data_IF_192020319275
#
_entry.id   IF_192020319275
#
_cell.length_a   1.000
_cell.length_b   1.000
_cell.length_c   1.000
_cell.angle_alpha   90.00
_cell.angle_beta   90.00
_cell.angle_gamma   90.00
#
_symmetry.space_group_name_H-M   'P 1'
#
loop_
_entity.id
_entity.type
_entity.pdbx_description
1 polymer ?
#
# COMPACT_ATOMS: atom_id res chain seq x y z
N UNK A 1 -13.28 31.91 39.13
CA UNK A 1 -13.53 30.92 37.20
C UNK A 1 -12.13 31.06 36.83
N UNK A 2 -11.29 31.63 36.73
CA UNK A 2 -9.99 31.53 35.70
C UNK A 2 -8.75 30.42 35.85
N UNK A 3 -8.95 30.11 37.52
CA UNK A 3 -7.51 29.15 37.19
C UNK A 3 -7.85 27.91 37.22
N UNK A 4 -9.15 27.71 37.55
CA UNK A 4 -9.70 25.91 36.75
C UNK A 4 -9.49 25.79 35.47
N UNK A 5 -10.27 26.85 34.84
CA UNK A 5 -10.42 27.06 33.60
C UNK A 5 -9.56 27.24 32.63
N UNK A 6 -8.11 27.94 32.96
CA UNK A 6 -7.10 27.73 32.64
C UNK A 6 -6.38 26.74 32.25
N UNK A 7 -6.17 26.56 33.95
CA UNK A 7 -5.49 25.06 33.50
C UNK A 7 -6.06 23.42 32.89
N UNK A 8 -6.98 23.26 33.09
CA UNK A 8 -8.30 22.65 32.09
C UNK A 8 -7.50 22.96 30.80
N UNK A 9 -7.44 24.17 29.95
CA UNK A 9 -7.15 24.64 28.94
C UNK A 9 -5.95 24.22 28.65
N UNK A 10 -4.74 24.42 29.49
CA UNK A 10 -3.53 24.42 28.76
C UNK A 10 -3.45 22.65 29.11
N UNK A 11 -3.93 21.88 30.07
CA UNK A 11 -3.82 20.32 30.09
C UNK A 11 -4.63 19.99 28.94
N UNK A 12 -5.64 20.41 28.65
CA UNK A 12 -5.97 19.62 27.12
C UNK A 12 -5.22 19.99 25.59
N UNK A 13 -5.01 21.47 25.74
CA UNK A 13 -4.19 22.00 24.70
C UNK A 13 -2.79 20.91 24.94
N UNK A 14 -1.92 20.34 25.60
CA UNK A 14 -0.76 19.69 26.08
C UNK A 14 -1.27 17.95 25.14
N UNK A 15 -2.56 17.73 25.46
CA UNK A 15 -3.08 16.57 25.49
C UNK A 15 -3.44 16.80 23.85
N UNK A 16 -3.84 17.51 23.09
CA UNK A 16 -3.81 17.57 21.62
C UNK A 16 -2.72 17.18 21.27
N UNK A 17 -1.72 18.64 21.94
CA UNK A 17 0.02 18.08 21.13
C UNK A 17 0.35 17.22 21.25
N UNK A 18 -0.10 15.77 22.21
CA UNK A 18 0.62 15.15 22.57
C UNK A 18 0.05 13.83 21.56
N UNK A 19 -1.13 13.94 21.08
CA UNK A 19 -2.17 13.44 19.18
C UNK A 19 -1.44 13.88 18.84
N UNK A 20 -1.32 14.86 18.21
CA UNK A 20 -0.47 15.55 16.90
C UNK A 20 0.78 14.34 17.03
N UNK A 21 1.66 14.80 17.94
CA UNK A 21 2.55 13.67 17.99
C UNK A 21 3.11 12.34 17.45
N UNK A 22 1.74 11.70 18.51
CA UNK A 22 1.72 10.68 18.29
C UNK A 22 1.21 9.87 16.84
N UNK A 23 0.10 10.84 16.72
CA UNK A 23 -0.65 10.15 15.14
C UNK A 23 0.61 10.44 14.13
N UNK A 24 1.40 11.55 14.03
CA UNK A 24 2.58 12.15 13.25
C UNK A 24 3.71 10.78 13.24
N UNK A 25 4.33 10.49 13.95
CA UNK A 25 5.21 9.72 14.60
C UNK A 25 5.15 8.58 15.03
N UNK A 26 3.99 7.58 15.25
CA UNK A 26 3.83 6.49 15.50
C UNK A 26 2.48 5.89 14.32
N UNK A 27 1.09 6.55 14.51
CA UNK A 27 0.55 5.72 14.52
C UNK A 27 -0.02 5.48 13.24
N UNK A 28 1.06 6.76 12.46
CA UNK A 28 0.84 6.34 10.68
C UNK A 28 1.71 5.15 10.41
N UNK A 29 2.81 4.71 10.60
CA UNK A 29 3.61 3.51 10.30
C UNK A 29 3.29 2.28 10.88
N UNK A 30 2.40 2.33 11.94
CA UNK A 30 1.78 1.16 12.61
C UNK A 30 0.45 0.83 11.82
N UNK A 31 -0.07 1.75 10.64
CA UNK A 31 -1.62 1.50 10.25
C UNK A 31 -0.96 1.17 8.24
N UNK A 32 0.17 2.18 8.47
CA UNK A 32 0.73 2.00 6.46
C UNK A 32 1.61 0.34 6.87
N UNK A 33 0.65 -0.79 7.35
CA UNK A 33 1.08 -1.71 7.11
C UNK A 33 0.47 -2.61 6.19
N UNK A 34 1.28 -3.18 5.15
CA UNK A 34 0.61 -4.53 4.45
C UNK A 34 0.60 -5.76 5.39
N UNK A 35 -0.88 -5.99 5.37
CA UNK A 35 -1.44 -7.40 5.79
C UNK A 35 -0.33 -8.28 5.67
N UNK A 36 -0.46 -9.55 6.33
CA UNK A 36 0.12 -11.24 5.90
C UNK A 36 -0.89 -12.16 5.46
N UNK A 37 -2.04 -11.96 5.84
CA UNK A 37 -3.07 -12.98 5.26
C UNK A 37 -4.06 -12.16 4.03
N UNK A 38 -3.13 -11.64 3.20
CA UNK A 38 -4.50 -11.02 1.87
C UNK A 38 -4.55 -12.09 1.46
N UNK A 39 -6.04 -12.18 0.74
CA UNK A 39 -7.08 -12.94 0.25
C UNK A 39 -7.58 -12.35 -1.16
N UNK A 40 -7.33 -12.09 -2.30
CA UNK A 40 -7.98 -11.30 -3.36
C UNK A 40 -8.09 -12.36 -4.84
N UNK A 41 -9.34 -12.17 -5.26
CA UNK A 41 -9.59 -12.34 -6.71
C UNK A 41 -9.40 -11.21 -8.06
N UNK A 42 -8.94 -11.02 -8.57
CA UNK A 42 -9.19 -9.60 -9.81
C UNK A 42 -9.74 -10.57 -10.87
N UNK A 43 -10.37 -9.90 -11.78
CA UNK A 43 -10.80 -10.03 -13.23
C UNK A 43 -10.52 -8.80 -14.49
N UNK A 44 -9.85 -9.63 -14.98
CA UNK A 44 -9.73 -8.30 -16.13
C UNK A 44 -10.01 -8.98 -17.60
N UNK A 45 -10.74 -8.19 -18.32
CA UNK A 45 -11.66 -9.06 -19.47
C UNK A 45 -11.19 -7.64 -20.98
N UNK A 46 -11.43 -8.19 -21.82
CA UNK A 46 -11.24 -7.72 -22.87
C UNK A 46 -12.75 -6.49 -22.88
N UNK A 47 -12.69 -4.94 -23.31
CA UNK A 47 -14.09 -4.48 -23.22
C UNK A 47 -15.20 -5.24 -24.08
N UNK A 48 -16.70 -5.02 -23.66
CA UNK A 48 -17.78 -5.47 -24.19
C UNK A 48 -17.56 -5.11 -25.56
N UNK A 49 -17.53 -6.01 -26.41
CA UNK A 49 -17.47 -6.28 -28.05
C UNK A 49 -16.05 -6.11 -28.58
N UNK A 50 -15.00 -6.06 -28.13
CA UNK A 50 -14.16 -5.99 -28.62
C UNK A 50 -13.06 -7.77 -28.07
N UNK A 51 -12.08 -7.96 -29.26
CA UNK A 51 -11.64 -9.07 -29.38
C UNK A 51 -10.24 -8.97 -29.22
N UNK A 52 -10.18 -9.80 -28.42
CA UNK A 52 -8.16 -9.94 -28.78
C UNK A 52 -7.72 -11.04 -29.51
N UNK A 53 -6.48 -11.14 -30.55
CA UNK A 53 -5.79 -11.89 -31.31
C UNK A 53 -5.04 -13.03 -30.64
N UNK A 54 -4.94 -14.50 -30.32
CA UNK A 54 -3.98 -14.96 -29.55
C UNK A 54 -3.83 -16.37 -29.81
N UNK A 55 -2.65 -16.82 -30.46
CA UNK A 55 -2.24 -18.59 -30.42
C UNK A 55 -2.96 -19.09 -29.43
N UNK A 56 -3.47 -20.08 -29.65
CA UNK A 56 -4.30 -21.62 -29.14
C UNK A 56 -3.12 -22.49 -29.64
N UNK A 57 -2.78 -22.37 -28.83
CA UNK A 57 -1.70 -24.00 -28.90
C UNK A 57 -1.95 -25.78 -28.88
N UNK A 58 -3.14 -24.91 -27.75
CA UNK A 58 -4.17 -26.32 -27.87
C UNK A 58 -5.36 -26.70 -28.35
N UNK A 59 -5.34 -26.31 -29.58
CA UNK A 59 -6.38 -25.87 -30.76
C UNK A 59 -6.54 -26.83 -31.79
N UNK A 60 -7.66 -27.58 -31.86
CA UNK A 60 -8.61 -28.58 -32.43
C UNK A 60 -7.69 -28.59 -33.90
N UNK A 61 -6.79 -29.65 -33.96
CA UNK A 61 -6.04 -29.87 -35.29
C UNK A 61 -4.44 -29.28 -35.32
N UNK A 62 -4.35 -28.80 -34.20
CA UNK A 62 -2.82 -28.29 -34.22
C UNK A 62 -2.68 -26.88 -33.52
N UNK A 63 -2.10 -26.19 -33.02
CA UNK A 63 -1.67 -24.63 -32.85
C UNK A 63 -2.56 -23.91 -34.14
N UNK A 64 -2.95 -22.82 -33.59
CA UNK A 64 -3.94 -21.98 -34.62
C UNK A 64 -4.08 -20.36 -33.76
N UNK A 65 -4.11 -19.16 -34.36
CA UNK A 65 -4.42 -17.98 -34.22
C UNK A 65 -5.65 -18.32 -34.18
N UNK A 66 -6.14 -17.63 -33.16
CA UNK A 66 -7.40 -17.17 -32.88
C UNK A 66 -7.93 -15.90 -32.59
N UNK A 67 -9.66 -15.22 -32.47
CA UNK A 67 -9.31 -14.05 -32.34
C UNK A 67 -10.77 -14.16 -31.73
N UNK A 68 -11.08 -13.77 -30.48
CA UNK A 68 -12.01 -13.57 -29.58
C UNK A 68 -11.95 -12.72 -28.14
N UNK A 69 -13.22 -12.59 -27.11
CA UNK A 69 -13.12 -11.92 -26.43
C UNK A 69 -11.98 -13.04 -25.41
N UNK A 70 -11.44 -12.50 -24.55
CA UNK A 70 -10.02 -12.91 -23.43
C UNK A 70 -10.76 -12.64 -21.91
N UNK A 71 -10.32 -13.06 -20.85
CA UNK A 71 -10.65 -12.77 -19.76
C UNK A 71 -8.83 -13.15 -19.10
N UNK A 72 -8.82 -12.26 -17.78
CA UNK A 72 -7.59 -12.95 -17.01
C UNK A 72 -7.97 -12.53 -15.51
N UNK A 73 -7.48 -13.88 -14.63
CA UNK A 73 -8.03 -13.51 -13.53
C UNK A 73 -6.52 -13.90 -12.96
N UNK A 74 -6.77 -13.56 -11.53
CA UNK A 74 -5.93 -12.93 -10.61
C UNK A 74 -6.03 -13.28 -9.31
N UNK A 75 -5.21 -14.20 -8.51
CA UNK A 75 -5.77 -14.52 -7.36
C UNK A 75 -4.16 -14.18 -6.61
N UNK A 76 -4.34 -13.66 -5.31
CA UNK A 76 -3.42 -13.47 -4.25
C UNK A 76 -3.50 -13.66 -3.14
N UNK A 77 -3.00 -14.76 -2.56
CA UNK A 77 -2.76 -14.88 -1.19
C UNK A 77 -1.85 -15.48 -0.23
N UNK A 78 -1.87 -14.49 0.98
CA UNK A 78 -0.91 -14.06 1.85
C UNK A 78 -0.32 -15.32 2.31
N UNK A 79 1.05 -16.05 2.54
CA UNK A 79 1.25 -17.03 3.22
C UNK A 79 2.57 -16.33 4.47
N UNK A 80 1.28 -16.47 5.55
CA UNK A 80 1.55 -16.45 7.02
C UNK A 80 3.01 -17.01 7.54
N UNK A 81 3.16 -18.04 7.53
CA UNK A 81 4.33 -18.57 7.79
C UNK A 81 5.61 -18.09 7.51
N UNK A 82 5.39 -18.54 5.61
CA UNK A 82 6.33 -18.22 5.02
C UNK A 82 6.53 -16.76 5.08
N UNK A 83 6.15 -15.79 5.78
CA UNK A 83 6.55 -14.22 5.92
C UNK A 83 6.95 -14.03 7.22
N UNK A 84 6.77 -14.68 8.01
CA UNK A 84 7.35 -15.05 9.04
C UNK A 84 8.94 -15.55 8.95
N UNK A 85 8.56 -16.37 8.54
CA UNK A 85 10.36 -17.64 7.99
C UNK A 85 11.04 -16.23 7.14
N UNK A 86 10.45 -15.25 6.55
CA UNK A 86 11.15 -14.24 5.47
C UNK A 86 11.65 -13.22 6.28
N UNK A 87 10.59 -13.03 7.30
CA UNK A 87 10.99 -11.83 8.31
C UNK A 87 12.18 -11.92 9.32
N UNK A 88 12.06 -13.49 9.74
CA UNK A 88 13.42 -13.65 10.61
C UNK A 88 14.37 -14.07 9.60
N UNK A 89 14.80 -14.55 8.67
CA UNK A 89 15.65 -14.53 7.85
C UNK A 89 16.75 -13.11 7.10
N UNK A 90 15.44 -12.08 7.06
CA UNK A 90 16.15 -11.05 6.64
C UNK A 90 16.47 -9.83 7.86
N UNK A 91 15.46 -10.41 8.74
CA UNK A 91 15.36 -9.06 10.19
C UNK A 91 15.17 -7.78 9.42
N UNK A 92 13.88 -8.23 9.02
CA UNK A 92 13.16 -6.91 8.19
C UNK A 92 11.67 -7.38 8.08
N UNK A 93 10.47 -6.12 8.32
CA UNK A 93 9.00 -6.89 8.33
C UNK A 93 8.37 -7.12 6.83
N UNK A 94 8.24 -8.75 6.41
CA UNK A 94 8.16 -9.38 5.21
C UNK A 94 7.25 -9.17 4.85
N UNK A 95 6.09 -9.49 3.71
CA UNK A 95 5.04 -10.22 3.41
C UNK A 95 5.42 -10.91 2.09
N UNK A 96 5.52 -12.40 2.17
CA UNK A 96 5.11 -13.55 1.51
C UNK A 96 3.92 -13.45 1.00
N UNK A 97 3.71 -13.21 -0.69
CA UNK A 97 2.40 -13.33 -0.91
C UNK A 97 2.46 -14.72 -2.37
N UNK A 98 1.86 -15.16 -2.27
CA UNK A 98 1.53 -16.33 -3.56
C UNK A 98 0.58 -15.88 -4.79
N UNK A 99 0.82 -15.65 -5.72
CA UNK A 99 0.29 -15.37 -6.96
C UNK A 99 -0.02 -16.20 -8.10
N UNK A 100 -1.46 -16.32 -8.29
CA UNK A 100 -1.80 -17.75 -9.56
C UNK A 100 -2.58 -16.39 -10.50
N UNK A 101 -1.81 -16.46 -11.99
CA UNK A 101 -3.27 -15.57 -12.85
C UNK A 101 -3.09 -16.60 -13.95
N UNK A 102 -4.09 -16.66 -14.52
CA UNK A 102 -3.93 -17.01 -15.86
C UNK A 102 -4.79 -16.50 -16.70
N UNK A 103 -4.84 -16.54 -18.13
CA UNK A 103 -5.89 -15.71 -19.58
C UNK A 103 -6.14 -17.10 -20.11
N UNK A 104 -7.29 -16.65 -20.56
CA UNK A 104 -7.94 -17.94 -20.97
C UNK A 104 -9.50 -17.32 -22.27
N UNK A 105 -10.02 -17.82 -22.94
CA UNK A 105 -11.39 -17.05 -23.46
C UNK A 105 -12.40 -17.19 -22.48
N UNK A 106 -13.50 -16.37 -21.87
CA UNK A 106 -14.23 -16.55 -20.71
C UNK A 106 -15.34 -17.94 -20.39
N UNK A 107 -15.15 -18.49 -19.48
CA UNK A 107 -15.46 -19.82 -18.93
C UNK A 107 -14.68 -20.77 -19.13
N UNK A 108 -13.39 -20.91 -19.46
CA UNK A 108 -12.38 -21.57 -19.35
C UNK A 108 -11.92 -21.79 -18.68
N UNK A 109 -11.92 -22.88 -17.72
CA UNK A 109 -10.70 -23.40 -16.70
C UNK A 109 -9.44 -23.19 -16.65
N UNK A 110 -8.85 -23.10 -15.46
CA UNK A 110 -7.38 -22.25 -15.70
C UNK A 110 -6.24 -23.88 -16.03
N UNK A 111 -6.64 -24.85 -15.71
CA UNK A 111 -5.73 -25.98 -16.30
C UNK A 111 -5.89 -26.24 -18.25
N UNK A 112 -6.56 -25.21 -18.65
CA UNK A 112 -7.54 -25.33 -20.20
C UNK A 112 -6.30 -23.57 -20.53
N UNK A 113 -6.05 -23.12 -19.71
CA UNK A 113 -5.81 -21.45 -20.35
C UNK A 113 -4.48 -21.35 -20.92
N UNK A 114 -4.50 -20.20 -21.90
CA UNK A 114 -3.89 -19.91 -23.03
C UNK A 114 -2.22 -20.05 -22.20
N UNK A 115 -2.42 -18.93 -21.09
CA UNK A 115 -1.21 -18.71 -19.98
C UNK A 115 -1.64 -19.15 -18.89
N UNK A 116 -0.67 -19.76 -18.00
CA UNK A 116 -0.78 -19.02 -16.76
C UNK A 116 0.89 -18.99 -16.05
N UNK A 117 1.04 -18.66 -14.71
CA UNK A 117 1.83 -17.84 -14.00
C UNK A 117 1.60 -18.14 -12.36
N UNK A 118 2.48 -18.51 -11.88
CA UNK A 118 2.45 -18.45 -10.03
C UNK A 118 3.77 -17.91 -9.87
N UNK A 119 3.69 -17.01 -8.94
CA UNK A 119 4.77 -16.15 -8.39
C UNK A 119 4.56 -16.32 -6.48
N UNK A 120 5.78 -16.64 -6.01
CA UNK A 120 5.82 -16.82 -4.67
C UNK A 120 7.02 -15.52 -4.87
N UNK A 121 6.31 -14.06 -3.94
CA UNK A 121 7.07 -12.92 -3.94
C UNK A 121 7.38 -12.29 -2.41
N UNK A 122 8.60 -12.27 -2.12
CA UNK A 122 8.62 -11.28 -0.98
C UNK A 122 8.62 -9.80 -1.39
N UNK A 123 8.14 -9.09 -0.20
CA UNK A 123 8.14 -7.82 -0.13
C UNK A 123 8.12 -7.31 1.22
N UNK A 124 8.52 -5.78 0.82
CA UNK A 124 8.43 -4.68 2.40
C UNK A 124 7.48 -4.83 2.59
N UNK A 125 6.79 -4.91 3.83
CA UNK A 125 5.44 -4.66 4.61
C UNK A 125 5.31 -3.21 4.11
N UNK A 126 6.33 -2.02 4.30
CA UNK A 126 6.17 -0.51 4.49
C UNK A 126 6.51 0.09 3.52
N UNK A 127 7.24 -0.26 2.66
CA UNK A 127 7.76 0.35 1.19
C UNK A 127 6.79 -0.24 -0.02
N UNK A 128 6.64 -1.87 -0.17
CA UNK A 128 6.15 -2.23 -1.10
C UNK A 128 7.08 -2.91 -1.89
N UNK A 129 8.31 -2.60 -1.42
CA UNK A 129 9.04 -2.85 -2.79
C UNK A 129 9.73 -4.21 -2.21
N UNK A 130 9.93 -5.35 -3.81
CA UNK A 130 10.38 -6.91 -3.41
C UNK A 130 11.81 -6.87 -2.64
N UNK A 131 12.19 -7.99 -1.74
CA UNK A 131 13.06 -8.21 -1.26
C UNK A 131 13.71 -9.33 -2.13
N UNK A 132 14.58 -9.78 -1.42
CA UNK A 132 15.90 -10.80 -2.47
C UNK A 132 15.64 -11.55 -1.09
N UNK A 133 14.80 -12.87 -0.91
CA UNK A 133 14.40 -14.24 -0.42
C UNK A 133 15.18 -15.20 -0.99
N UNK A 134 15.55 -16.10 -0.59
CA UNK A 134 15.60 -17.89 -1.45
C UNK A 134 14.52 -18.77 -1.01
N UNK A 135 13.36 -18.04 -0.94
CA UNK A 135 11.99 -18.80 -0.68
C UNK A 135 10.83 -18.19 -1.97
N UNK A 136 11.48 -17.19 -2.67
CA UNK A 136 10.83 -16.82 -3.85
C UNK A 136 11.02 -17.52 -5.19
N UNK A 137 10.16 -17.89 -5.83
CA UNK A 137 10.05 -18.23 -6.95
C UNK A 137 9.05 -17.51 -8.22
N UNK A 138 9.53 -18.45 -9.46
CA UNK A 138 7.90 -18.18 -10.27
C UNK A 138 8.37 -19.11 -10.76
N UNK A 139 7.00 -19.44 -11.12
CA UNK A 139 6.28 -20.76 -12.36
C UNK A 139 5.70 -20.23 -13.65
N UNK A 140 6.33 -20.53 -14.56
CA UNK A 140 5.53 -20.46 -15.90
C UNK A 140 5.88 -21.56 -16.94
N UNK A 141 5.04 -21.69 -17.48
CA UNK A 141 4.98 -22.97 -19.28
C UNK A 141 5.33 -24.10 -18.58
N UNK A 142 5.23 -24.56 -16.80
CA UNK A 142 5.35 -25.58 -16.55
C UNK A 142 7.32 -25.46 -16.32
N UNK A 143 7.79 -24.57 -15.96
CA UNK A 143 8.97 -24.04 -15.06
C UNK A 143 8.93 -23.43 -14.34
N UNK A 144 9.57 -24.00 -13.05
CA UNK A 144 9.44 -23.65 -11.67
C UNK A 144 11.23 -22.88 -11.57
N UNK A 145 11.38 -21.67 -11.36
CA UNK A 145 13.14 -21.61 -11.04
C UNK A 145 12.85 -20.92 -9.50
N UNK A 146 13.55 -20.95 -8.89
CA UNK A 146 13.58 -20.92 -7.20
C UNK A 146 15.20 -21.27 -7.08
N UNK A 147 15.65 -20.04 -6.63
CA UNK A 147 15.44 -18.64 -6.09
C UNK A 147 15.29 -17.87 -6.83
N UNK A 148 14.05 -17.45 -7.54
CA UNK A 148 14.04 -16.07 -8.21
C UNK A 148 14.24 -14.75 -7.38
N UNK A 149 14.56 -14.06 -8.45
CA UNK A 149 14.31 -12.72 -7.83
C UNK A 149 13.79 -11.46 -8.62
N UNK A 150 12.45 -10.73 -7.83
CA UNK A 150 11.98 -9.78 -8.42
C UNK A 150 12.32 -8.40 -7.95
N UNK A 151 12.21 -7.48 -8.82
CA UNK A 151 12.54 -6.31 -8.36
C UNK A 151 11.72 -4.84 -8.48
N UNK A 152 11.96 -3.97 -7.40
CA UNK A 152 10.82 -2.94 -7.21
C UNK A 152 9.51 -3.40 -6.68
N UNK A 153 8.26 -2.47 -7.16
CA UNK A 153 7.35 -2.95 -6.92
C UNK A 153 6.14 -4.04 -7.47
N UNK A 154 5.74 -4.79 -7.01
CA UNK A 154 4.77 -6.04 -7.55
C UNK A 154 3.19 -6.33 -7.46
N UNK A 155 3.26 -5.82 -6.73
CA UNK A 155 1.59 -5.97 -6.26
C UNK A 155 0.56 -4.05 -5.91
N UNK A 156 1.54 -3.52 -5.30
CA UNK A 156 1.23 -2.00 -5.00
C UNK A 156 2.04 -1.12 -5.38
N UNK A 157 1.85 0.17 -4.92
CA UNK A 157 2.64 1.03 -5.40
C UNK A 157 3.38 1.41 -3.50
N UNK A 158 3.92 2.16 -3.08
CA UNK A 158 3.87 2.91 -2.30
C UNK A 158 2.79 3.46 -1.24
N UNK A 159 2.86 3.34 -0.18
CA UNK A 159 1.97 4.08 0.99
C UNK A 159 2.43 5.32 0.43
N UNK A 160 1.63 6.83 0.85
CA UNK A 160 1.69 7.65 0.33
C UNK A 160 2.54 7.97 -0.91
N UNK A 161 2.07 7.40 -2.55
CA UNK A 161 2.18 7.10 -3.74
C UNK A 161 2.32 8.74 -3.65
N UNK A 162 3.89 9.05 -4.69
CA UNK A 162 4.13 10.53 -4.92
C UNK A 162 3.57 10.52 -6.58
N UNK A 163 3.40 11.73 -6.79
CA UNK A 163 3.61 12.14 -8.72
C UNK A 163 4.98 12.01 -9.12
N UNK A 164 5.63 10.86 -9.06
CA UNK A 164 7.09 10.59 -9.48
C UNK A 164 6.71 9.14 -10.17
N UNK A 165 8.26 8.67 -11.05
CA UNK A 165 8.00 7.31 -11.56
C UNK A 165 8.39 6.25 -10.46
N UNK A 166 7.25 5.44 -10.73
CA UNK A 166 7.69 3.62 -9.75
C UNK A 166 7.93 2.87 -10.50
N UNK A 167 9.14 2.57 -9.96
CA UNK A 167 9.25 0.96 -10.52
C UNK A 167 8.20 -0.49 -10.56
N UNK A 168 7.75 -0.63 -11.49
CA UNK A 168 6.59 -1.82 -11.67
C UNK A 168 7.04 -2.73 -12.44
N UNK A 169 7.08 -4.08 -11.62
CA UNK A 169 7.66 -5.54 -11.90
C UNK A 169 6.80 -5.42 -13.24
N UNK A 170 6.98 -6.24 -14.66
CA UNK A 170 6.75 -6.75 -15.47
C UNK A 170 7.34 -7.96 -15.12
N UNK A 171 6.44 -8.99 -15.37
CA UNK A 171 7.10 -10.97 -15.19
C UNK A 171 7.32 -11.10 -17.01
N UNK A 172 7.15 -10.62 -17.66
CA UNK A 172 7.30 -10.95 -19.60
C UNK A 172 8.64 -10.59 -19.76
N UNK A 173 10.00 -9.62 -19.17
CA UNK A 173 10.97 -8.94 -19.28
C UNK A 173 11.39 -9.50 -18.35
N UNK A 174 11.03 -9.61 -16.89
CA UNK A 174 11.37 -10.35 -16.08
C UNK A 174 12.85 -8.78 -15.20
N UNK A 175 11.60 -7.66 -15.40
CA UNK A 175 12.66 -6.78 -14.76
C UNK A 175 11.35 -5.24 -14.43
N UNK A 176 11.95 -4.86 -13.57
CA UNK A 176 10.84 -3.09 -13.32
C UNK A 176 11.12 -2.59 -14.35
N UNK A 177 10.54 -1.88 -14.82
CA UNK A 177 9.91 -0.66 -15.18
C UNK A 177 9.62 0.49 -15.08
N UNK A 178 10.20 1.73 -15.21
CA UNK A 178 9.02 2.77 -14.92
C UNK A 178 7.63 3.38 -14.90
N UNK A 179 7.06 3.09 -14.04
CA UNK A 179 5.38 3.29 -14.49
C UNK A 179 5.46 5.02 -14.18
N UNK A 180 5.52 6.35 -15.02
CA UNK A 180 5.16 7.54 -14.66
C UNK A 180 4.02 8.03 -14.79
N UNK A 181 3.67 9.14 -13.82
CA UNK A 181 2.54 9.65 -13.15
C UNK A 181 2.29 10.56 -14.17
N UNK A 182 0.75 10.11 -14.91
CA UNK A 182 0.43 11.29 -15.45
C UNK A 182 -0.74 12.39 -15.50
N UNK A 183 -1.80 11.98 -14.32
CA UNK A 183 -2.83 12.51 -14.15
C UNK A 183 -3.49 12.23 -12.73
N UNK A 184 -4.35 13.34 -12.04
CA UNK A 184 -5.07 12.74 -11.11
C UNK A 184 -6.70 12.52 -11.80
N UNK A 185 -7.20 11.60 -11.23
CA UNK A 185 -8.32 11.40 -11.44
C UNK A 185 -9.41 11.07 -10.39
N UNK A 186 -10.53 10.59 -11.01
CA UNK A 186 -11.40 10.31 -9.90
C UNK A 186 -12.57 8.57 -10.12
N UNK A 187 -12.29 7.94 -9.62
CA UNK A 187 -13.09 6.84 -10.19
C UNK A 187 -14.02 6.27 -8.86
N UNK A 188 -15.21 6.54 -9.15
CA UNK A 188 -16.47 6.14 -8.11
C UNK A 188 -16.48 7.40 -6.82
N UNK A 189 -15.94 8.27 -7.27
CA UNK A 189 -15.24 9.06 -5.82
C UNK A 189 -14.25 9.15 -4.99
N UNK A 190 -13.35 8.08 -5.47
CA UNK A 190 -12.10 7.90 -5.18
C UNK A 190 -11.18 8.65 -5.84
N UNK A 191 -10.21 9.46 -5.36
CA UNK A 191 -9.27 10.36 -5.89
C UNK A 191 -7.98 9.44 -6.42
N UNK A 192 -7.89 9.35 -7.63
CA UNK A 192 -6.69 8.03 -7.77
C UNK A 192 -5.30 9.03 -8.75
N UNK A 193 -4.09 8.39 -8.66
CA UNK A 193 -3.32 8.69 -9.58
C UNK A 193 -3.09 7.55 -10.91
N UNK A 194 -3.23 7.74 -11.87
CA UNK A 194 -2.28 7.52 -13.23
C UNK A 194 -1.72 7.45 -13.64
N UNK A 195 -0.73 6.00 -13.52
CA UNK A 195 0.31 5.75 -13.77
C UNK A 195 0.80 4.89 -15.10
N UNK A 196 1.32 5.36 -16.26
CA UNK A 196 1.65 4.69 -17.13
C UNK A 196 3.07 4.08 -17.43
N UNK A 197 3.20 2.45 -17.56
CA UNK A 197 4.62 1.97 -17.93
C UNK A 197 4.37 1.30 -19.09
N UNK A 198 5.77 1.68 -20.07
CA UNK A 198 5.67 1.58 -21.78
C UNK A 198 6.57 0.72 -21.47
N UNK A 199 6.57 -0.65 -22.06
CA UNK A 199 7.53 -1.69 -22.60
C UNK A 199 7.67 -1.43 -23.82
N UNK A 200 8.89 -1.16 -24.80
CA UNK A 200 8.76 -0.71 -26.16
C UNK A 200 9.13 -2.42 -26.54
N UNK A 201 8.97 -2.83 -27.93
CA UNK A 201 8.96 -4.24 -28.48
C UNK A 201 10.61 -4.82 -28.34
N UNK A 202 10.57 -5.79 -27.06
CA UNK A 202 12.14 -6.22 -27.10
C UNK A 202 11.64 -7.83 -27.30
N UNK A 203 12.98 -8.56 -27.47
CA UNK A 203 13.19 -9.86 -27.78
C UNK A 203 13.32 -10.71 -26.14
N UNK A 204 12.36 -11.41 -25.38
CA UNK A 204 12.30 -11.69 -24.76
C UNK A 204 12.62 -13.02 -24.05
N UNK A 205 12.40 -14.20 -25.70
CA UNK A 205 12.58 -15.42 -25.50
C UNK A 205 12.96 -16.00 -27.38
N UNK A 206 13.80 -16.99 -27.11
CA UNK A 206 13.77 -18.11 -28.54
C UNK A 206 13.53 -19.00 -28.20
N UNK A 207 12.82 -19.19 -29.02
CA UNK A 207 11.96 -20.90 -29.45
C UNK A 207 11.78 -21.60 -30.20
N UNK A 208 11.92 -22.65 -30.29
CA UNK A 208 11.93 -23.77 -31.56
C UNK A 208 10.19 -23.90 -31.57
N UNK A 209 9.77 -23.86 -32.95
CA UNK A 209 8.42 -23.87 -33.23
C UNK A 209 8.38 -24.65 -34.91
N UNK A 210 7.46 -25.39 -35.08
CA UNK A 210 7.13 -26.03 -36.28
C UNK A 210 7.37 -24.75 -37.26
N UNK A 211 7.76 -25.16 -38.20
CA UNK A 211 7.77 -24.59 -39.36
C UNK A 211 6.26 -23.35 -40.25
N UNK A 212 5.45 -24.90 -40.07
CA UNK A 212 4.24 -24.82 -40.58
C UNK A 212 3.48 -23.15 -39.65
N UNK A 213 3.70 -23.58 -38.49
CA UNK A 213 3.04 -22.40 -37.96
C UNK A 213 3.42 -20.62 -38.10
N UNK A 214 4.76 -20.83 -38.93
CA UNK A 214 5.82 -19.41 -39.11
C UNK A 214 5.28 -19.53 -41.03
N UNK A 215 4.71 -20.04 -41.39
CA UNK A 215 4.86 -19.94 -42.74
C UNK A 215 5.81 -20.89 -43.75
N UNK A 216 6.71 -21.40 -42.78
CA UNK A 216 8.44 -22.23 -43.68
C UNK A 216 8.07 -23.46 -43.58
N UNK A 217 8.68 -23.76 -44.84
CA UNK A 217 8.62 -25.27 -45.44
C UNK A 217 10.02 -26.47 -45.02
N UNK A 218 9.95 -26.29 -43.42
CA UNK A 218 10.50 -27.03 -42.56
C UNK A 218 10.00 -27.73 -41.07
N UNK A 219 10.64 -28.31 -40.78
CA UNK A 219 9.74 -29.16 -39.85
C UNK A 219 10.02 -28.15 -38.40
N UNK A 220 11.32 -27.74 -38.17
CA UNK A 220 11.11 -26.62 -36.93
C UNK A 220 11.72 -25.70 -37.45
N UNK A 221 11.94 -24.45 -36.97
CA UNK A 221 13.28 -23.88 -36.52
C UNK A 221 13.01 -22.51 -35.33
N UNK A 222 14.03 -21.98 -35.40
CA UNK A 222 13.93 -20.70 -33.85
C UNK A 222 13.25 -19.64 -34.21
N UNK A 223 12.73 -19.70 -33.49
CA UNK A 223 11.04 -18.04 -33.77
C UNK A 223 11.90 -17.12 -32.75
N UNK A 224 12.11 -16.13 -32.86
CA UNK A 224 12.31 -14.99 -31.69
C UNK A 224 10.87 -14.48 -31.41
N UNK A 225 10.81 -14.76 -29.72
CA UNK A 225 9.60 -13.96 -29.41
C UNK A 225 9.80 -12.40 -29.06
N UNK A 226 9.08 -11.90 -29.45
CA UNK A 226 9.00 -10.24 -28.99
C UNK A 226 8.27 -9.59 -28.48
N UNK A 227 7.98 -8.88 -27.23
CA UNK A 227 7.08 -8.33 -26.35
C UNK A 227 7.06 -7.03 -26.73
N UNK A 228 5.55 -6.45 -26.37
CA UNK A 228 5.76 -5.20 -25.72
C UNK A 228 4.31 -4.64 -24.76
N UNK A 229 4.46 -3.62 -23.98
CA UNK A 229 3.36 -3.78 -23.65
C UNK A 229 3.02 -2.31 -22.98
N UNK A 230 1.91 -1.97 -22.83
CA UNK A 230 1.48 -0.50 -22.26
C UNK A 230 0.36 -0.96 -21.45
N UNK A 231 0.73 -0.89 -19.59
CA UNK A 231 0.33 -0.82 -18.97
C UNK A 231 0.16 0.17 -18.10
N UNK A 232 -1.41 0.83 -17.98
CA UNK A 232 -2.05 1.91 -17.51
C UNK A 232 -2.69 1.28 -16.00
N UNK A 233 -1.97 1.87 -14.78
CA UNK A 233 -2.23 1.67 -13.45
C UNK A 233 -3.35 3.25 -12.47
N UNK A 234 -4.26 2.71 -12.21
CA UNK A 234 -4.91 3.70 -10.99
C UNK A 234 -4.93 3.65 -9.79
N UNK A 235 -4.34 4.20 -9.22
CA UNK A 235 -3.77 3.86 -7.51
C UNK A 235 -4.26 5.37 -6.79
N UNK A 236 -5.22 4.32 -5.72
CA UNK A 236 -5.37 5.34 -4.73
C UNK A 236 -3.76 5.79 -3.68
N UNK A 237 -3.82 6.79 -3.65
CA UNK A 237 -2.70 7.90 -3.24
C UNK A 237 -2.12 7.63 -1.92
N UNK A 238 -3.13 7.36 -1.20
CA UNK A 238 -2.88 7.20 0.51
C UNK A 238 -2.36 5.74 0.92
N UNK A 239 -3.19 4.98 -0.29
CA UNK A 239 -2.86 3.33 0.36
C UNK A 239 -1.57 2.81 -1.10
N UNK A 240 -1.36 3.49 -1.54
CA UNK A 240 -0.76 3.12 -2.99
C UNK A 240 -1.85 1.54 -3.83
N UNK A 241 -2.61 1.15 -3.36
CA UNK A 241 -3.33 0.23 -4.06
C UNK A 241 -3.75 0.13 -5.12
N UNK A 242 -3.85 -0.66 -6.13
CA UNK A 242 -4.37 -0.17 -7.56
C UNK A 242 -5.72 -0.79 -7.84
N UNK A 243 -6.33 0.32 -8.35
CA UNK A 243 -8.15 0.66 -7.95
C UNK A 243 -8.47 -0.13 -9.74
N UNK A 244 -8.05 0.52 -10.54
CA UNK A 244 -8.22 -0.63 -11.30
C UNK A 244 -6.84 -0.48 -12.28
N UNK A 245 -6.76 -1.57 -13.13
CA UNK A 245 -5.43 -1.99 -14.17
C UNK A 245 -6.21 -1.82 -15.55
N UNK A 246 -5.22 -1.63 -16.66
CA UNK A 246 -5.27 -1.99 -17.75
C UNK A 246 -3.91 -2.19 -18.50
N UNK A 247 -4.23 -3.26 -19.52
CA UNK A 247 -2.87 -3.75 -20.25
C UNK A 247 -2.87 -3.64 -21.69
N UNK A 248 -2.01 -3.26 -22.51
CA UNK A 248 -2.34 -3.39 -24.02
C UNK A 248 -1.13 -3.85 -24.02
N UNK A 249 -1.33 -5.93 -24.69
CA UNK A 249 -0.34 -6.19 -25.16
C UNK A 249 0.06 -7.14 -25.82
N UNK A 250 0.94 -7.21 -26.90
CA UNK A 250 1.53 -7.46 -27.83
C UNK A 250 2.50 -8.22 -27.59
N UNK A 251 2.47 -9.57 -28.40
CA UNK A 251 3.45 -10.38 -28.84
C UNK A 251 3.23 -11.07 -29.73
N UNK A 252 4.89 -11.32 -30.52
CA UNK A 252 4.66 -12.05 -32.15
C UNK A 252 5.97 -12.93 -31.69
N UNK A 253 5.64 -13.87 -33.28
CA UNK A 253 7.26 -14.65 -33.27
C UNK A 253 7.77 -13.91 -34.39
N UNK A 254 8.80 -13.95 -34.50
CA UNK A 254 9.57 -13.16 -35.34
C UNK A 254 10.72 -15.00 -35.85
N UNK A 255 10.91 -14.39 -37.34
CA UNK A 255 12.09 -15.00 -38.40
C UNK A 255 12.94 -14.57 -39.27
N UNK A 256 13.78 -14.59 -38.83
CA UNK A 256 15.42 -13.45 -39.74
C UNK A 256 14.41 -12.23 -39.64
N UNK A 257 13.97 -11.33 -38.40
CA UNK A 257 13.61 -10.16 -37.69
C UNK A 257 12.53 -9.82 -38.51
N UNK A 258 11.33 -10.79 -38.78
CA UNK A 258 10.20 -10.52 -39.47
C UNK A 258 9.02 -11.08 -38.48
N UNK A 259 8.17 -10.36 -38.41
CA UNK A 259 6.99 -10.79 -37.74
C UNK A 259 6.45 -11.90 -38.85
N UNK A 260 6.35 -13.05 -38.34
CA UNK A 260 5.46 -14.00 -38.59
C UNK A 260 4.32 -14.19 -38.47
N UNK A 261 4.25 -14.44 -37.21
CA UNK A 261 2.87 -14.68 -36.59
C UNK A 261 2.53 -13.70 -35.24
N UNK A 262 1.10 -13.51 -34.87
CA UNK A 262 0.76 -13.07 -33.90
C UNK A 262 0.37 -14.21 -31.93
N UNK A 263 1.40 -14.05 -31.15
CA UNK A 263 1.17 -14.65 -29.95
C UNK A 263 0.06 -13.94 -29.47
N UNK A 264 -0.05 -12.58 -29.72
CA UNK A 264 -1.23 -11.97 -28.46
C UNK A 264 -1.36 -10.70 -28.86
N UNK A 265 -2.62 -10.38 -28.84
CA UNK A 265 -2.75 -8.59 -29.62
C UNK A 265 -3.82 -9.00 -28.54
N UNK A 266 -4.04 -8.17 -27.45
CA UNK A 266 -5.16 -8.12 -26.26
C UNK A 266 -5.19 -7.11 -25.55
N UNK A 267 -6.07 -5.92 -25.86
CA UNK A 267 -6.30 -5.09 -24.28
C UNK A 267 -7.54 -5.84 -23.31
N UNK A 268 -6.63 -5.51 -22.27
CA UNK A 268 -7.49 -6.19 -21.10
C UNK A 268 -7.29 -5.32 -19.84
N UNK A 269 -8.58 -4.96 -19.15
CA UNK A 269 -8.88 -4.00 -17.96
C UNK A 269 -9.59 -4.95 -17.18
N UNK A 270 -9.09 -4.24 -15.55
CA UNK A 270 -10.12 -4.65 -14.88
C UNK A 270 -11.48 -4.49 -15.40
N UNK A 271 -12.30 -5.58 -14.71
CA UNK A 271 -14.08 -5.30 -15.07
C UNK A 271 -14.36 -4.32 -13.95
N UNK A 272 -15.59 -4.15 -14.24
CA UNK A 272 -16.36 -3.15 -12.83
C UNK A 272 -16.91 -3.87 -11.81
N UNK A 273 -17.18 -4.95 -11.80
CA UNK A 273 -17.51 -5.25 -10.61
C UNK A 273 -16.12 -5.65 -9.76
N UNK A 274 -14.68 -6.13 -10.12
CA UNK A 274 -13.38 -5.64 -9.46
C UNK A 274 -12.72 -4.49 -9.16
N UNK A 275 -13.33 -3.65 -10.06
CA UNK A 275 -13.21 -1.90 -9.37
C UNK A 275 -13.50 -1.59 -8.27
N UNK A 276 -15.20 -1.56 -8.59
CA UNK A 276 -16.08 -1.07 -7.08
C UNK A 276 -16.10 -1.84 -6.15
N UNK A 277 -15.60 -3.50 -6.22
CA UNK A 277 -15.32 -4.10 -4.88
C UNK A 277 -13.73 -3.70 -4.67
N UNK A 278 -13.14 -2.88 -5.35
CA UNK A 278 -11.59 -2.89 -4.68
C UNK A 278 -11.92 -0.97 -3.84
N UNK A 279 -12.40 -0.28 -4.46
CA UNK A 279 -13.07 1.09 -4.35
C UNK A 279 -13.84 0.82 -2.87
N UNK A 280 -14.77 -0.02 -3.07
CA UNK A 280 -15.23 -0.19 -1.65
C UNK A 280 -14.83 -0.52 -0.26
N UNK A 281 -13.43 -1.73 -0.55
CA UNK A 281 -12.67 -2.33 0.26
C UNK A 281 -11.69 -1.11 1.02
N UNK A 282 -11.17 -0.23 0.09
CA UNK A 282 -10.14 0.71 0.11
C UNK A 282 -10.45 2.10 0.46
N UNK A 283 -11.80 2.78 0.03
CA UNK A 283 -12.07 3.96 0.40
C UNK A 283 -11.96 4.50 1.94
N UNK A 284 -12.03 3.40 2.97
CA UNK A 284 -12.46 3.83 4.28
C UNK A 284 -10.82 3.85 4.79
N UNK A 285 -10.16 2.96 4.58
CA UNK A 285 -8.55 2.68 4.64
C UNK A 285 -7.81 4.00 4.10
N UNK A 286 -8.01 4.23 2.83
CA UNK A 286 -7.42 5.63 2.39
C UNK A 286 -7.89 7.04 3.23
N UNK A 287 -9.09 6.97 3.49
CA UNK A 287 -9.76 8.07 4.33
C UNK A 287 -8.87 8.06 5.82
N UNK A 288 -8.84 7.19 6.68
CA UNK A 288 -8.39 6.56 7.47
C UNK A 288 -6.85 7.21 7.76
N UNK A 289 -6.01 6.73 6.67
CA UNK A 289 -4.99 6.71 6.68
C UNK A 289 -4.23 8.42 6.52
N UNK A 290 -4.86 8.77 5.22
CA UNK A 290 -4.74 10.37 4.98
C UNK A 290 -5.09 11.37 6.02
N UNK A 291 -5.95 10.85 7.27
CA UNK A 291 -6.22 11.34 8.50
C UNK A 291 -5.45 11.64 9.11
N UNK A 292 -4.81 10.21 9.86
CA UNK A 292 -3.93 10.10 10.76
C UNK A 292 -2.57 10.73 9.81
N UNK A 293 -2.55 11.00 8.95
CA UNK A 293 -1.43 11.44 8.32
C UNK A 293 -1.32 12.89 8.35
N UNK A 294 -2.18 13.91 7.88
CA UNK A 294 -2.29 15.15 7.80
C UNK A 294 -3.36 15.78 8.64
N UNK A 295 -4.23 15.39 8.60
CA UNK A 295 -5.63 16.25 9.49
C UNK A 295 -5.83 15.85 10.94
N UNK A 296 -5.38 15.00 11.73
CA UNK A 296 -5.11 14.99 12.98
C UNK A 296 -4.45 16.00 13.59
N UNK A 297 -3.16 15.41 13.01
CA UNK A 297 -1.58 16.15 13.09
C UNK A 297 -2.18 17.72 12.82
N UNK A 298 -2.23 17.87 12.45
CA UNK A 298 -2.79 19.93 11.59
C UNK A 298 -3.51 20.11 13.02
N UNK A 299 -4.82 19.66 12.77
CA UNK A 299 -5.83 20.17 13.81
C UNK A 299 -5.96 19.98 15.16
N UNK A 300 -4.88 19.19 16.01
CA UNK A 300 -4.83 18.96 16.83
C UNK A 300 -3.25 19.73 17.49
N UNK A 301 -2.50 20.08 16.73
CA UNK A 301 -1.32 21.10 16.89
C UNK A 301 -1.96 22.55 16.72
N UNK A 302 -2.89 22.68 15.89
CA UNK A 302 -3.41 24.21 15.71
C UNK A 302 -4.34 24.57 16.88
N UNK A 303 -5.39 23.63 17.15
CA UNK A 303 -5.84 23.82 18.89
C UNK A 303 -5.58 23.41 19.91
N UNK A 304 -4.38 22.96 20.12
CA UNK A 304 -2.96 22.53 21.11
C UNK A 304 -2.83 23.61 21.28
N UNK A 305 -2.01 24.63 20.34
CA UNK A 305 -1.37 25.52 20.67
C UNK A 305 -2.00 26.36 21.01
N UNK A 306 -3.58 26.73 20.77
CA UNK A 306 -4.30 27.80 21.29
C UNK A 306 -5.19 27.89 22.16
N UNK A 307 -5.22 26.71 22.70
CA UNK A 307 -5.44 25.90 24.15
C UNK A 307 -4.38 26.31 24.97
N UNK A 308 -2.99 25.86 24.61
CA UNK A 308 -1.88 26.16 25.68
C UNK A 308 -1.96 27.68 25.98
N UNK A 309 -1.61 28.96 24.63
CA UNK A 309 -1.49 29.97 24.61
C UNK A 309 -3.12 30.99 25.41
N UNK A 310 -3.91 30.38 25.48
CA UNK A 310 -5.05 30.78 26.19
C UNK A 310 -5.36 30.24 27.28
N UNK A 311 -4.60 29.14 27.79
CA UNK A 311 -4.36 28.45 28.95
C UNK A 311 -4.01 29.45 30.28
N UNK A 312 -2.65 29.63 29.45
CA UNK A 312 -0.89 30.33 29.83
C UNK A 312 -1.86 32.05 30.42
N UNK A 313 -2.57 32.37 29.04
CA UNK A 313 -2.96 33.58 29.35
C UNK A 313 -3.82 34.00 30.39
N UNK A 314 -4.61 32.96 30.94
CA UNK A 314 -5.70 33.04 32.00
C UNK A 314 -5.14 32.63 33.02
N UNK A 315 -4.21 32.14 33.36
CA UNK A 315 -3.13 31.73 34.86
C UNK A 315 -2.35 32.91 35.15
N UNK A 316 -1.79 33.64 34.06
CA UNK A 316 -1.19 34.99 34.41
C UNK A 316 -1.98 35.83 34.55
N UNK A 317 -3.23 35.94 33.86
CA UNK A 317 -4.07 36.93 34.99
C UNK A 317 -4.29 36.65 36.10
N UNK A 318 -4.86 35.36 35.90
CA UNK A 318 -5.55 35.19 37.73
C UNK A 318 -4.13 35.24 38.76
N UNK A 319 -2.82 35.83 38.20
CA UNK A 319 -1.99 35.77 39.25
C UNK A 319 -1.57 37.28 39.36
N UNK A 320 -2.04 37.82 38.74
CA UNK A 320 -2.39 39.53 39.37
C UNK A 320 -3.36 40.01 39.98
N UNK A 321 -4.20 39.21 39.65
CA UNK A 321 -5.74 39.83 40.53
C UNK A 321 -6.03 39.45 41.99
N UNK A 322 -4.87 38.80 42.43
CA UNK A 322 -4.97 38.22 43.82
C UNK A 322 -4.04 39.20 45.38
N UNK A 323 -3.22 40.29 44.24
CA UNK A 323 -2.52 40.86 45.53
C UNK A 323 -3.33 42.42 45.78
N UNK A 324 -4.34 41.99 47.10
CA UNK A 324 -4.78 42.96 47.88
C UNK A 324 -4.16 42.96 49.11
N UNK A 325 -3.41 43.55 49.43
CA UNK A 325 -2.55 43.86 50.42
C UNK A 325 -3.36 43.89 51.68
N UNK A 326 -3.79 43.05 52.53
CA UNK A 326 -4.09 43.23 53.63
C UNK A 326 -3.32 44.26 54.62
N UNK A 327 -4.37 44.72 54.79
CA UNK A 327 -4.46 46.43 55.88
C UNK A 327 -4.57 45.73 57.38
N UNK A 328 -3.28 45.98 57.98
CA UNK A 328 -3.64 45.64 59.05
C UNK A 328 -4.17 46.83 60.28
N UNK A 329 -5.32 46.63 61.00
CA UNK A 329 -5.97 47.45 61.22
C UNK A 329 -6.66 46.96 62.28
N UNK A 330 -6.13 46.94 63.35
CA UNK A 330 -6.47 46.48 65.13
C UNK A 330 -8.07 46.20 65.92
N UNK A 331 -7.97 45.55 66.74
CA UNK A 331 -8.05 45.99 67.85
C UNK A 331 -7.43 45.13 69.50
N UNK A 332 -7.11 45.88 69.99
CA UNK A 332 -6.90 45.26 71.66
C UNK A 332 -6.81 46.41 72.50
N UNK A 333 -8.15 46.32 73.31
CA UNK A 333 -8.23 47.09 74.39
C UNK A 333 -8.21 46.54 75.23
N UNK A 334 -7.20 46.86 76.79
CA UNK A 334 -6.41 46.08 77.96
C UNK A 334 -7.38 46.04 78.96
N UNK A 335 -7.70 44.79 79.40
CA UNK A 335 -8.56 44.13 80.39
C UNK A 335 -7.47 43.62 81.27
N UNK A 336 -7.35 44.00 83.04
CA UNK A 336 -6.35 43.40 83.98
C UNK A 336 -6.92 42.43 84.96
N UNK A 337 -5.95 41.37 85.05
CA UNK A 337 -6.22 40.49 86.13
C UNK A 337 -4.90 39.71 86.46
N UNK A 338 -3.78 40.41 87.67
CA UNK A 338 -3.20 39.78 88.50
C UNK A 338 -3.20 38.35 88.44
N UNK A 339 -1.89 37.69 88.90
CA UNK A 339 -2.09 36.50 90.39
C UNK A 339 -1.77 35.03 89.50
N UNK A 340 -0.14 35.14 89.37
CA UNK A 340 0.43 34.60 90.62
C UNK A 340 0.78 33.16 90.76
N UNK A 341 1.97 32.26 90.40
CA UNK A 341 2.45 31.11 91.01
C UNK A 341 1.60 30.17 91.55
N UNK A 342 1.82 28.59 90.96
CA UNK A 342 2.84 27.89 91.75
C UNK A 342 2.28 26.12 91.22
N UNK A 343 3.89 25.76 91.19
CA UNK A 343 4.12 24.39 91.06
C UNK A 343 3.19 23.18 90.36
N UNK A 344 3.99 22.34 89.64
CA UNK A 344 5.06 22.02 89.65
C UNK A 344 5.18 20.22 88.92
N UNK A 345 5.98 20.00 88.65
CA UNK A 345 5.96 18.55 87.84
C UNK A 345 7.67 18.31 87.10
N UNK A 346 7.83 16.75 88.16
CA UNK A 346 8.57 15.83 87.63
C UNK A 346 10.48 16.52 88.29
N UNK A 347 10.54 15.27 89.33
CA UNK A 347 11.63 14.43 89.04
C UNK A 347 11.30 12.87 89.92
N UNK A 348 12.04 12.36 89.04
CA UNK A 348 12.63 10.54 89.41
C UNK A 348 11.76 9.41 88.85
N UNK A 349 12.23 8.78 88.44
CA UNK A 349 13.77 7.65 88.29
C UNK A 349 13.31 6.63 87.50
N UNK A 350 14.01 6.21 86.31
CA UNK A 350 15.50 5.68 86.61
C UNK A 350 15.38 4.07 87.44
N UNK A 351 15.06 3.13 86.85
CA UNK A 351 15.55 1.95 87.56
C UNK A 351 15.08 1.29 88.14
#
# INVERSE_FOLDING_TARGET
MGKKTGFVALLLGVFLLGIAVLAKFYAYDELAVVPLDQDTETVSKTAPGDDATYLNVGATGGPAVETGPLESRRTVVGKVELSEEASEDLDEDVAVWDTFSYTAPPGTAAEDALSATRDLVPFDRHTAETVRWSGAMTESGGQTIQPFSFSGNYFKFPFNTQKESVEFWDGSVRKAVPAEYEATEEIEGLTVYRFVQTIEPVQIATQEVPGSLVGEDVASLNAERIYSNTRTLWVEPETGVIIKGQEEQFATLEVDGSPRLTITDATLGYDEETVSATVDEYESKAMLLGLVRTEIPVVATVLGVLLVLLGGFLLLRANRSGSTPSDDDTPAEPGPADGETAAGGRRKATA
#
